data_IF_518879722992
#
_entry.id   IF_518879722992
#
_cell.length_a   1.000
_cell.length_b   1.000
_cell.length_c   1.000
_cell.angle_alpha   90.00
_cell.angle_beta   90.00
_cell.angle_gamma   90.00
#
_symmetry.space_group_name_H-M   'P 1'
#
loop_
_entity.id
_entity.type
_entity.pdbx_description
1 polymer ?
#
# COMPACT_ATOMS: atom_id res chain seq x y z
N UNK A 1 -13.69 2.45 7.91
CA UNK A 1 -13.48 1.47 9.04
C UNK A 1 -13.53 0.10 8.18
N UNK A 2 -14.43 -0.15 7.11
CA UNK A 2 -14.88 -1.16 6.09
C UNK A 2 -13.60 -2.15 6.10
N UNK A 3 -12.37 -0.78 5.03
CA UNK A 3 -11.37 -1.95 4.63
C UNK A 3 -10.64 -2.35 5.21
N UNK A 4 -10.29 -1.77 6.73
CA UNK A 4 -9.35 -2.14 7.54
C UNK A 4 -9.78 -3.83 8.40
N UNK A 5 -10.98 -3.62 8.21
CA UNK A 5 -11.93 -4.98 8.74
C UNK A 5 -11.19 -6.37 7.87
N UNK A 6 -11.72 -5.99 6.60
CA UNK A 6 -11.47 -7.04 5.21
C UNK A 6 -9.63 -7.27 5.10
N UNK A 7 -9.11 -6.35 5.63
CA UNK A 7 -7.53 -6.60 5.29
C UNK A 7 -7.29 -7.42 6.66
N UNK A 8 -7.86 -7.27 7.88
CA UNK A 8 -7.99 -8.12 9.11
C UNK A 8 -8.27 -9.56 8.66
N UNK A 9 -8.98 -9.82 8.32
CA UNK A 9 -10.02 -10.91 7.87
C UNK A 9 -8.54 -11.85 7.22
N UNK A 10 -8.22 -11.16 6.13
CA UNK A 10 -7.56 -11.06 4.81
C UNK A 10 -6.12 -11.85 5.67
N UNK A 11 -5.45 -11.10 6.88
CA UNK A 11 -4.43 -11.60 7.46
C UNK A 11 -4.37 -12.54 8.63
N UNK A 12 -5.55 -12.35 9.13
CA UNK A 12 -6.06 -13.60 9.92
C UNK A 12 -6.00 -14.81 9.02
N UNK A 13 -6.62 -15.12 8.28
CA UNK A 13 -7.13 -15.95 7.28
C UNK A 13 -6.28 -16.26 5.99
N UNK A 14 -5.07 -15.92 6.15
CA UNK A 14 -3.77 -15.94 4.80
C UNK A 14 -4.21 -17.05 3.56
N UNK A 15 -4.33 -18.33 4.81
CA UNK A 15 -3.87 -20.04 3.76
C UNK A 15 -5.46 -19.81 3.46
N UNK A 16 -6.83 -19.25 3.97
CA UNK A 16 -7.69 -19.62 3.15
C UNK A 16 -8.18 -19.50 1.68
N UNK A 17 -8.79 -20.56 1.13
CA UNK A 17 -9.57 -19.90 -0.21
C UNK A 17 -10.11 -18.67 -0.56
N UNK A 18 -10.02 -17.94 -1.58
CA UNK A 18 -10.83 -17.18 -1.96
C UNK A 18 -12.09 -17.78 -2.81
N UNK A 19 -13.41 -17.58 -1.67
CA UNK A 19 -14.70 -18.51 -2.07
C UNK A 19 -15.32 -17.02 -2.83
N UNK A 20 -16.64 -17.51 -3.61
CA UNK A 20 -17.75 -16.48 -3.71
C UNK A 20 -18.09 -15.26 -2.48
N UNK A 21 -18.80 -16.99 -1.37
CA UNK A 21 -18.96 -16.01 -0.06
C UNK A 21 -18.32 -15.18 0.88
N UNK A 22 -16.67 -15.50 0.57
CA UNK A 22 -15.68 -14.57 1.56
C UNK A 22 -15.82 -13.33 0.11
N UNK A 23 -15.68 -13.47 -1.06
CA UNK A 23 -15.48 -11.86 -1.87
C UNK A 23 -16.75 -11.62 -1.47
N UNK A 24 -17.64 -12.23 -1.64
CA UNK A 24 -19.20 -11.17 -0.65
C UNK A 24 -19.09 -10.43 0.32
N UNK A 25 -18.41 -11.21 1.66
CA UNK A 25 -18.08 -10.71 2.72
C UNK A 25 -17.24 -9.36 2.48
N UNK A 26 -16.04 -9.41 2.33
CA UNK A 26 -15.48 -8.54 2.00
C UNK A 26 -15.99 -7.41 1.03
N UNK A 27 -16.95 -7.39 0.31
CA UNK A 27 -17.52 -6.95 -0.81
C UNK A 27 -18.67 -6.07 0.62
N UNK A 28 -19.08 -6.62 1.41
CA UNK A 28 -19.92 -5.84 2.92
C UNK A 28 -19.27 -5.20 3.56
N UNK A 29 -18.28 -5.63 3.89
CA UNK A 29 -16.79 -4.72 4.66
C UNK A 29 -16.67 -3.53 4.23
N UNK A 30 -16.04 -3.86 2.42
CA UNK A 30 -15.74 -2.80 2.27
C UNK A 30 -16.78 -1.33 1.71
N UNK A 31 -17.99 -2.50 1.84
CA UNK A 31 -19.54 -1.13 1.40
C UNK A 31 -20.11 -0.41 2.87
N UNK A 32 -19.13 -1.11 3.85
CA UNK A 32 -19.96 -0.74 5.33
C UNK A 32 -20.09 0.52 5.53
N UNK A 33 -21.55 1.20 5.76
CA UNK A 33 -22.00 2.43 6.25
C UNK A 33 -22.67 3.14 4.73
N UNK A 34 -22.66 2.15 3.64
CA UNK A 34 -23.05 3.00 1.84
C UNK A 34 -24.24 2.78 2.09
N UNK A 35 -25.64 3.44 1.87
CA UNK A 35 -26.59 3.49 1.74
C UNK A 35 -26.83 3.72 0.10
N UNK A 36 -26.12 4.09 -0.60
CA UNK A 36 -26.46 4.57 -2.49
C UNK A 36 -26.53 3.06 -3.32
N UNK A 37 -25.66 1.85 -2.56
CA UNK A 37 -25.72 1.28 -3.16
C UNK A 37 -26.97 -0.13 -2.97
N UNK A 38 -27.32 -0.87 -3.96
CA UNK A 38 -28.38 -1.48 -3.60
C UNK A 38 -27.46 -2.87 -3.41
N UNK A 39 -26.95 -3.18 -4.51
CA UNK A 39 -26.15 -4.74 -4.50
C UNK A 39 -25.08 -4.89 -3.81
N UNK A 40 -25.39 -4.76 -2.42
CA UNK A 40 -24.18 -5.26 -1.49
C UNK A 40 -23.94 -6.47 -1.48
N UNK A 41 -22.67 -7.28 -1.28
CA UNK A 41 -22.10 -8.58 -1.19
C UNK A 41 -23.22 -9.77 -2.24
N UNK A 42 -23.54 -9.06 -3.47
CA UNK A 42 -23.82 -10.03 -4.42
C UNK A 42 -22.52 -9.28 -5.63
N UNK A 43 -22.95 -9.65 -7.22
CA UNK A 43 -22.84 -9.41 -8.24
C UNK A 43 -23.61 -8.48 -8.74
N UNK A 44 -23.18 -7.41 -9.28
CA UNK A 44 -24.25 -5.91 -9.60
C UNK A 44 -24.98 -6.56 -10.90
N UNK A 45 -25.96 -6.02 -10.96
CA UNK A 45 -26.96 -6.17 -11.85
C UNK A 45 -27.99 -4.72 -12.33
N UNK A 46 -27.52 -4.85 -13.33
CA UNK A 46 -27.66 -3.77 -14.69
C UNK A 46 -27.39 -4.22 -15.89
N UNK A 47 -28.24 -3.29 -16.78
CA UNK A 47 -28.57 -3.48 -18.42
C UNK A 47 -27.51 -2.16 -18.89
N UNK A 48 -26.94 -1.39 -18.24
CA UNK A 48 -25.88 -0.66 -18.93
C UNK A 48 -24.84 -1.14 -18.55
N UNK A 49 -23.60 -0.52 -19.58
CA UNK A 49 -22.18 -1.25 -19.99
C UNK A 49 -21.64 -1.00 -18.44
N UNK A 50 -20.62 -1.81 -18.08
CA UNK A 50 -19.47 -1.51 -16.58
C UNK A 50 -18.30 -0.70 -17.26
N UNK A 51 -18.36 0.52 -17.10
CA UNK A 51 -16.99 0.65 -17.67
C UNK A 51 -15.45 1.37 -16.45
N UNK A 52 -14.84 0.17 -16.57
CA UNK A 52 -13.39 0.91 -16.03
C UNK A 52 -12.75 2.47 -16.30
N UNK A 53 -12.94 3.24 -14.89
CA UNK A 53 -12.68 4.75 -15.47
C UNK A 53 -11.52 4.88 -14.32
N UNK A 54 -11.20 6.41 -14.41
CA UNK A 54 -10.56 6.91 -14.15
C UNK A 54 -10.83 8.30 -13.94
N UNK A 55 -9.94 8.95 -13.36
CA UNK A 55 -10.88 10.87 -13.32
C UNK A 55 -11.09 11.54 -12.10
N UNK A 56 -11.42 12.05 -12.21
CA UNK A 56 -12.37 13.03 -11.25
C UNK A 56 -14.42 13.03 -12.22
N UNK A 57 -15.05 13.10 -11.09
CA UNK A 57 -16.39 12.85 -11.68
C UNK A 57 -16.61 14.12 -12.19
N UNK A 58 -17.07 13.66 -13.53
CA UNK A 58 -17.35 14.63 -15.17
C UNK A 58 -15.98 14.47 -15.64
N UNK A 59 -15.12 14.32 -15.53
CA UNK A 59 -13.72 14.24 -16.18
C UNK A 59 -13.09 12.63 -16.34
N UNK A 60 -13.97 12.01 -16.26
CA UNK A 60 -13.56 10.33 -16.66
C UNK A 60 -12.80 10.21 -17.32
N UNK A 61 -12.18 9.21 -17.86
CA UNK A 61 -11.56 8.57 -18.68
C UNK A 61 -11.97 6.98 -18.63
N UNK A 62 -12.45 6.88 -19.99
CA UNK A 62 -13.43 5.11 -19.98
C UNK A 62 -11.89 4.58 -20.47
N UNK A 63 -11.69 3.54 -19.91
CA UNK A 63 -10.37 2.79 -20.28
C UNK A 63 -10.57 1.77 -21.28
N UNK A 64 -11.84 1.22 -20.95
CA UNK A 64 -12.56 -0.57 -21.44
C UNK A 64 -13.29 -0.69 -20.48
N UNK A 65 -14.71 -1.72 -21.10
CA UNK A 65 -16.14 -2.29 -20.29
C UNK A 65 -15.89 -3.71 -20.11
N UNK A 66 -16.56 -3.60 -18.78
CA UNK A 66 -16.61 -5.07 -18.25
C UNK A 66 -17.29 -5.88 -18.58
N UNK A 67 -17.38 -7.46 -18.37
CA UNK A 67 -18.64 -8.31 -19.38
C UNK A 67 -19.91 -8.04 -18.85
N UNK A 68 -20.92 -7.96 -19.60
CA UNK A 68 -22.26 -7.78 -19.15
C UNK A 68 -22.90 -8.56 -17.78
N UNK A 69 -23.68 -8.38 -16.93
CA UNK A 69 -23.90 -8.72 -15.54
C UNK A 69 -24.45 -9.99 -15.54
N UNK A 70 -25.16 -10.34 -17.01
CA UNK A 70 -25.41 -12.12 -17.07
C UNK A 70 -23.99 -12.81 -17.12
N UNK A 71 -22.94 -12.54 -17.19
CA UNK A 71 -21.70 -13.47 -17.15
C UNK A 71 -21.15 -13.81 -16.11
N UNK A 72 -21.50 -12.49 -15.01
CA UNK A 72 -20.81 -12.54 -13.97
C UNK A 72 -20.34 -13.82 -13.25
N UNK A 73 -21.22 -14.51 -12.96
CA UNK A 73 -21.52 -15.70 -12.45
C UNK A 73 -20.58 -17.09 -12.89
N UNK A 74 -20.34 -16.76 -14.35
CA UNK A 74 -19.75 -17.92 -15.45
C UNK A 74 -18.17 -17.12 -14.69
N UNK A 75 -18.04 -16.20 -15.18
CA UNK A 75 -16.93 -15.88 -15.25
C UNK A 75 -15.93 -15.42 -13.82
N UNK A 76 -16.59 -15.53 -13.31
CA UNK A 76 -15.89 -15.69 -11.74
C UNK A 76 -15.79 -17.01 -11.11
N UNK A 77 -16.84 -17.58 -11.37
CA UNK A 77 -16.63 -19.40 -11.27
C UNK A 77 -15.06 -19.72 -11.70
N UNK A 78 -15.06 -19.35 -12.97
CA UNK A 78 -14.05 -19.63 -13.69
C UNK A 78 -12.61 -19.06 -13.00
N UNK A 79 -12.42 -17.80 -12.27
CA UNK A 79 -11.40 -17.11 -11.88
C UNK A 79 -11.34 -18.09 -10.69
N UNK A 80 -12.43 -18.12 -10.16
CA UNK A 80 -11.98 -18.97 -8.44
C UNK A 80 -11.58 -20.26 -8.42
N UNK A 81 -12.02 -21.07 -9.49
CA UNK A 81 -11.31 -22.40 -9.70
C UNK A 81 -10.26 -22.27 -10.16
N UNK A 82 -9.41 -21.24 -11.22
CA UNK A 82 -7.91 -21.08 -11.77
C UNK A 82 -7.43 -20.65 -10.83
N UNK A 83 -7.86 -19.55 -9.68
CA UNK A 83 -7.41 -19.68 -8.64
C UNK A 83 -6.59 -20.56 -7.62
N UNK A 84 -7.62 -22.03 -7.35
CA UNK A 84 -7.35 -22.70 -6.77
C UNK A 84 -6.76 -23.65 -7.69
N UNK A 85 -6.85 -24.18 -8.97
CA UNK A 85 -5.77 -24.83 -9.66
C UNK A 85 -4.26 -24.91 -9.49
N UNK A 86 -4.31 -22.93 -9.06
CA UNK A 86 -2.93 -22.88 -9.71
C UNK A 86 -2.15 -22.25 -8.47
N UNK A 87 -3.51 -22.72 -7.36
CA UNK A 87 -2.61 -22.00 -5.04
C UNK A 87 -0.88 -23.29 -5.45
N UNK A 88 -0.28 -23.26 -4.40
CA UNK A 88 1.09 -23.69 -4.41
C UNK A 88 0.72 -25.16 -3.86
N UNK A 89 -0.35 -25.62 -3.49
CA UNK A 89 -1.11 -26.74 -3.32
C UNK A 89 -2.05 -27.34 -4.57
N UNK A 90 -2.10 -26.59 -5.44
CA UNK A 90 -3.10 -26.67 -6.17
C UNK A 90 -2.25 -28.12 -7.23
N UNK A 91 -3.60 -27.99 -8.10
CA UNK A 91 -2.60 -29.06 -9.65
C UNK A 91 -1.96 -28.24 -10.27
N UNK A 92 -2.01 -27.00 -10.84
CA UNK A 92 -0.72 -26.07 -11.75
C UNK A 92 -0.43 -24.92 -11.10
N UNK A 93 0.59 -25.56 -9.94
CA UNK A 93 1.03 -24.37 -8.90
C UNK A 93 1.71 -23.13 -9.64
N UNK A 94 1.67 -21.77 -9.83
CA UNK A 94 2.28 -20.87 -10.44
C UNK A 94 3.18 -19.94 -9.62
N UNK A 95 4.07 -19.19 -10.23
CA UNK A 95 4.87 -18.48 -9.48
C UNK A 95 4.29 -17.58 -8.25
N UNK A 96 4.57 -17.59 -7.50
CA UNK A 96 3.35 -16.27 -6.49
C UNK A 96 3.25 -14.71 -7.52
N UNK A 97 3.99 -13.83 -7.95
CA UNK A 97 4.24 -12.83 -8.17
C UNK A 97 3.12 -12.75 -9.87
N UNK A 98 3.43 -14.06 -10.57
CA UNK A 98 2.82 -14.40 -11.82
C UNK A 98 1.09 -14.47 -11.25
N UNK A 99 0.88 -15.17 -10.41
CA UNK A 99 -0.02 -15.45 -9.75
C UNK A 99 -1.29 -14.31 -9.30
N UNK A 100 -0.49 -13.73 -8.62
CA UNK A 100 -1.27 -12.56 -8.46
C UNK A 100 -1.53 -11.46 -9.39
N UNK A 101 -0.35 -11.19 -9.68
CA UNK A 101 -1.08 -10.43 -11.45
C UNK A 101 -1.45 -10.64 -12.50
N UNK A 102 -2.23 -12.37 -12.45
CA UNK A 102 -2.92 -12.68 -13.73
C UNK A 102 -4.21 -12.45 -12.53
N UNK A 103 -3.97 -12.35 -11.26
CA UNK A 103 -5.40 -12.58 -10.57
C UNK A 103 -6.40 -11.57 -10.53
N UNK A 104 -5.53 -10.82 -10.36
CA UNK A 104 -5.50 -8.62 -10.24
C UNK A 104 -6.25 -8.50 -11.18
N UNK A 105 -5.23 -8.83 -12.36
CA UNK A 105 -5.85 -8.40 -13.64
C UNK A 105 -7.30 -8.89 -14.50
N UNK A 106 -7.41 -10.08 -14.16
CA UNK A 106 -8.98 -10.84 -14.63
C UNK A 106 -9.37 -10.30 -13.86
N UNK A 107 -9.72 -9.83 -11.97
CA UNK A 107 -10.52 -9.43 -11.53
C UNK A 107 -10.97 -8.26 -11.90
N UNK A 108 -10.16 -7.28 -12.26
CA UNK A 108 -10.30 -6.23 -12.15
C UNK A 108 -10.88 -5.91 -13.60
N UNK A 109 -10.84 -7.02 -14.73
CA UNK A 109 -12.00 -7.19 -15.85
C UNK A 109 -13.39 -7.61 -15.85
N UNK A 110 -13.51 -8.33 -14.91
CA UNK A 110 -15.19 -8.78 -14.49
C UNK A 110 -15.16 -7.75 -13.78
N UNK A 111 -14.94 -7.18 -13.05
CA UNK A 111 -15.78 -5.95 -11.90
C UNK A 111 -16.75 -6.31 -11.72
N UNK A 112 -17.21 -7.32 -11.26
CA UNK A 112 -18.29 -8.03 -10.86
C UNK A 112 -19.43 -7.41 -9.80
N UNK A 113 -18.49 -6.64 -8.90
CA UNK A 113 -19.19 -5.38 -8.02
C UNK A 113 -19.81 -3.67 -8.81
N UNK A 114 -21.36 -3.39 -7.96
CA UNK A 114 -21.18 -1.62 -8.53
C UNK A 114 -20.14 -0.44 -8.03
N UNK A 115 -19.32 -1.15 -6.62
CA UNK A 115 -18.02 -0.22 -6.10
C UNK A 115 -17.10 -1.62 -5.68
N UNK A 116 -16.12 -0.87 -4.76
CA UNK A 116 -15.48 -1.69 -4.19
C UNK A 116 -14.30 -2.65 -5.03
N UNK A 117 -14.39 -3.25 -6.36
CA UNK A 117 -13.49 -3.70 -6.94
C UNK A 117 -12.30 -3.63 -7.08
N UNK A 118 -11.76 -2.36 -7.20
CA UNK A 118 -10.15 -2.22 -6.95
C UNK A 118 -9.56 -2.54 -5.90
N UNK A 119 -10.61 -2.35 -4.43
CA UNK A 119 -9.51 -2.70 -3.17
C UNK A 119 -10.29 -4.44 -3.09
N UNK A 120 -10.84 -5.24 -3.78
CA UNK A 120 -10.78 -6.17 -3.36
C UNK A 120 -10.05 -6.77 -4.54
N UNK A 121 -9.58 -6.52 -5.48
CA UNK A 121 -8.98 -6.71 -6.24
C UNK A 121 -7.52 -6.86 -5.96
N UNK A 122 -7.15 -5.66 -5.09
CA UNK A 122 -5.88 -5.88 -4.13
C UNK A 122 -5.28 -6.77 -3.13
N UNK A 123 -6.78 -6.80 -2.44
CA UNK A 123 -6.89 -8.00 -1.53
C UNK A 123 -6.71 -9.54 -1.90
N UNK A 124 -7.18 -9.76 -3.20
CA UNK A 124 -7.02 -10.82 -4.24
C UNK A 124 -5.40 -11.07 -4.23
N UNK A 125 -4.84 -9.76 -4.96
CA UNK A 125 -3.21 -10.03 -5.29
C UNK A 125 -2.30 -10.46 -3.87
N UNK A 126 -3.06 -9.47 -2.56
CA UNK A 126 -2.33 -9.82 -1.71
C UNK A 126 -2.55 -11.02 -1.08
N UNK A 127 -3.36 -11.65 -1.16
CA UNK A 127 -4.01 -13.14 -0.61
C UNK A 127 -3.05 -14.07 -1.51
N UNK A 128 -2.89 -13.78 -2.86
CA UNK A 128 -1.99 -14.31 -3.99
C UNK A 128 -0.34 -14.53 -3.37
N UNK A 129 -0.02 -13.35 -2.86
CA UNK A 129 1.18 -13.27 -2.62
C UNK A 129 1.64 -13.70 -1.16
N UNK A 130 0.65 -13.55 -0.20
CA UNK A 130 0.58 -13.78 1.04
C UNK A 130 0.66 -15.69 0.84
N UNK A 131 -0.06 -16.70 0.50
CA UNK A 131 -0.17 -17.52 0.44
C UNK A 131 1.01 -18.79 0.10
N UNK A 132 1.98 -17.64 -1.02
CA UNK A 132 3.61 -18.52 -1.33
C UNK A 132 4.83 -18.67 -0.33
N UNK A 133 4.31 -17.67 0.70
CA UNK A 133 5.17 -17.35 1.24
C UNK A 133 4.85 -17.94 3.61
N UNK A 134 3.94 -18.46 3.15
CA UNK A 134 2.58 -19.12 4.58
C UNK A 134 2.38 -17.91 5.28
N UNK A 135 2.57 -16.78 5.20
CA UNK A 135 2.93 -15.83 6.11
C UNK A 135 2.00 -14.24 5.71
N UNK A 136 1.41 -13.71 6.35
CA UNK A 136 0.48 -12.72 6.28
C UNK A 136 1.73 -11.68 6.08
N UNK A 137 1.95 -11.10 5.20
CA UNK A 137 3.00 -10.33 4.53
C UNK A 137 2.27 -9.22 4.41
N UNK A 138 2.84 -7.95 4.89
CA UNK A 138 2.58 -6.26 4.66
C UNK A 138 3.36 -6.15 3.29
N UNK A 139 2.61 -6.44 2.27
CA UNK A 139 3.33 -5.81 1.03
C UNK A 139 4.05 -4.80 0.29
N UNK A 140 2.88 -3.83 0.96
CA UNK A 140 2.55 -2.35 0.36
C UNK A 140 2.18 -2.54 -1.24
N UNK A 141 1.67 -3.06 -1.45
CA UNK A 141 1.64 -3.29 -3.15
C UNK A 141 0.35 -2.50 -3.35
N UNK A 142 -0.64 -2.15 -2.34
CA UNK A 142 -1.43 -0.73 -2.62
C UNK A 142 -0.76 0.28 -2.72
N UNK A 143 0.17 0.62 -1.71
CA UNK A 143 0.83 1.91 -1.96
C UNK A 143 1.36 2.00 -3.06
N UNK A 144 2.32 1.25 -3.76
CA UNK A 144 3.25 1.21 -5.03
C UNK A 144 2.17 1.69 -6.59
N UNK A 145 1.28 0.64 -6.58
CA UNK A 145 -0.32 0.76 -7.43
C UNK A 145 -0.67 2.20 -7.04
N UNK A 146 -0.77 2.17 -6.28
CA UNK A 146 -1.72 3.93 -5.98
C UNK A 146 -0.49 5.22 -6.35
N UNK A 147 0.84 5.23 -6.17
CA UNK A 147 1.77 6.00 -6.91
C UNK A 147 2.07 5.99 -8.00
N UNK A 148 2.12 4.60 -8.79
CA UNK A 148 1.92 4.67 -9.90
C UNK A 148 0.65 4.52 -10.95
N UNK A 149 -0.45 5.44 -10.65
CA UNK A 149 -1.83 5.25 -10.66
C UNK A 149 -2.00 5.54 -11.99
N UNK A 150 -1.23 6.07 -12.71
CA UNK A 150 -1.38 6.67 -13.80
C UNK A 150 -1.35 5.54 -14.93
N UNK A 151 0.00 4.89 -14.90
CA UNK A 151 0.65 3.99 -15.73
C UNK A 151 -0.38 2.62 -15.21
N UNK A 152 -0.83 2.38 -13.61
CA UNK A 152 -1.34 1.27 -13.73
C UNK A 152 -2.50 0.71 -14.76
N UNK A 153 -3.60 2.02 -14.56
CA UNK A 153 -4.77 2.07 -15.71
C UNK A 153 -4.31 1.98 -17.13
N UNK A 154 -3.43 2.34 -17.52
CA UNK A 154 -2.92 2.47 -18.81
C UNK A 154 -2.30 1.01 -19.21
N UNK A 155 -1.61 0.27 -18.05
CA UNK A 155 -1.22 -1.10 -18.71
C UNK A 155 -2.52 -2.18 -18.35
N UNK A 156 -3.73 -2.06 -17.31
CA UNK A 156 -5.16 -2.20 -17.53
C UNK A 156 -5.74 -2.17 -18.85
N UNK A 157 -5.53 -1.21 -19.48
CA UNK A 157 -6.05 -0.99 -20.60
C UNK A 157 -5.89 -1.51 -21.87
N UNK A 158 -4.33 -1.49 -22.22
CA UNK A 158 -3.66 -2.44 -23.13
C UNK A 158 -3.71 -4.06 -22.64
N UNK A 159 -3.68 -4.67 -21.37
CA UNK A 159 -4.04 -6.12 -21.14
C UNK A 159 -5.72 -6.36 -21.66
N UNK A 160 -6.61 -5.52 -21.46
CA UNK A 160 -7.58 -6.01 -21.68
C UNK A 160 -7.95 -5.88 -23.25
N UNK A 161 -7.24 -5.21 -23.92
CA UNK A 161 -7.15 -5.71 -25.58
C UNK A 161 -6.77 -6.75 -26.19
N UNK A 162 -6.08 -7.50 -25.48
CA UNK A 162 -5.31 -9.09 -25.95
C UNK A 162 -5.25 -9.92 -24.82
N UNK A 163 -4.58 -11.39 -25.28
CA UNK A 163 -4.51 -12.38 -24.83
C UNK A 163 -3.13 -11.98 -24.16
N UNK A 164 -2.14 -11.36 -24.52
CA UNK A 164 -0.93 -11.50 -24.28
C UNK A 164 -0.73 -9.96 -23.10
N UNK A 165 -0.47 -10.56 -22.10
CA UNK A 165 -0.04 -10.05 -20.80
C UNK A 165 1.37 -9.97 -20.44
N UNK A 166 2.31 -9.58 -21.18
CA UNK A 166 3.42 -10.26 -20.84
C UNK A 166 4.28 -8.84 -20.40
N UNK A 167 3.44 -7.28 -20.75
CA UNK A 167 4.13 -6.44 -20.43
C UNK A 167 3.28 -6.02 -18.96
N UNK A 168 2.16 -6.27 -18.95
CA UNK A 168 1.42 -6.26 -17.75
C UNK A 168 1.94 -7.05 -16.46
N UNK A 169 2.57 -8.10 -16.64
CA UNK A 169 3.32 -8.82 -15.70
C UNK A 169 4.16 -8.53 -15.26
N UNK A 170 5.42 -8.26 -16.60
CA UNK A 170 6.78 -7.56 -16.30
C UNK A 170 6.17 -6.11 -15.33
N UNK A 171 6.03 -5.25 -15.81
CA UNK A 171 5.34 -3.86 -15.06
C UNK A 171 4.93 -4.43 -13.44
N UNK A 172 3.93 -5.33 -13.08
CA UNK A 172 3.56 -5.80 -11.91
C UNK A 172 4.64 -6.41 -10.88
N UNK A 173 5.25 -6.82 -11.62
CA UNK A 173 6.20 -7.86 -10.86
C UNK A 173 7.36 -6.37 -10.31
N UNK A 174 7.74 -5.75 -10.55
CA UNK A 174 8.94 -4.80 -10.72
C UNK A 174 7.80 -3.60 -9.74
N UNK A 175 6.24 -3.60 -9.77
CA UNK A 175 5.63 -2.92 -8.81
C UNK A 175 6.12 -3.49 -7.08
N UNK A 176 5.36 -4.57 -7.74
CA UNK A 176 5.19 -5.76 -6.55
C UNK A 176 6.96 -5.65 -5.94
N UNK A 177 8.45 -5.40 -6.69
CA UNK A 177 9.37 -5.49 -5.74
C UNK A 177 9.51 -4.25 -5.26
N UNK A 178 9.25 -3.14 -6.41
CA UNK A 178 9.02 -1.54 -5.64
C UNK A 178 8.63 -1.76 -4.00
N UNK A 179 7.50 -2.50 -3.99
CA UNK A 179 6.77 -2.68 -2.83
C UNK A 179 7.42 -3.32 -1.72
N UNK A 180 8.18 -4.25 -1.85
CA UNK A 180 8.74 -5.10 -0.93
C UNK A 180 10.19 -4.35 -0.46
N UNK A 181 10.77 -3.36 -1.74
CA UNK A 181 11.56 -2.47 -0.52
C UNK A 181 11.29 -1.74 0.26
N UNK A 182 10.06 -1.27 -0.16
CA UNK A 182 9.56 0.21 0.50
C UNK A 182 8.63 -0.60 1.83
N UNK A 183 8.43 -1.25 1.72
CA UNK A 183 7.98 -2.64 3.34
C UNK A 183 9.72 -2.83 4.05
N UNK A 184 9.96 -3.55 3.66
CA UNK A 184 11.74 -3.62 4.04
C UNK A 184 12.86 -2.39 4.88
N UNK A 185 12.40 -1.07 4.03
CA UNK A 185 12.88 0.56 4.53
C UNK A 185 12.23 1.29 5.69
N UNK A 186 10.55 0.72 5.73
CA UNK A 186 9.76 1.37 6.45
C UNK A 186 10.01 0.10 8.02
N UNK A 187 10.34 -1.00 8.10
CA UNK A 187 10.62 -1.87 8.91
C UNK A 187 11.91 -1.56 9.81
N UNK A 188 13.02 -1.02 9.25
CA UNK A 188 14.09 -0.77 8.88
C UNK A 188 14.28 0.79 9.65
N UNK A 189 13.76 1.19 9.43
CA UNK A 189 13.03 2.64 10.11
C UNK A 189 12.60 2.36 11.28
N UNK A 190 11.36 1.73 11.64
CA UNK A 190 10.89 1.41 12.96
C UNK A 190 11.93 0.83 13.73
N UNK A 191 13.15 -0.11 13.70
CA UNK A 191 13.58 -0.61 14.19
C UNK A 191 14.48 0.28 14.76
N UNK A 192 15.11 0.90 14.08
CA UNK A 192 16.10 2.60 14.29
C UNK A 192 15.10 2.91 15.13
N UNK A 193 14.21 3.95 14.99
CA UNK A 193 13.57 4.62 15.18
C UNK A 193 13.29 4.13 17.07
N UNK A 194 13.08 3.01 17.03
CA UNK A 194 12.81 2.12 18.60
C UNK A 194 14.10 2.30 18.97
N UNK A 195 15.04 1.70 18.65
CA UNK A 195 16.15 1.76 19.21
C UNK A 195 16.94 3.02 19.75
N UNK A 196 16.51 4.05 18.97
CA UNK A 196 17.34 5.39 19.35
C UNK A 196 16.23 6.00 20.20
N UNK A 197 15.18 6.06 20.09
CA UNK A 197 13.93 6.82 21.68
C UNK A 197 14.19 6.10 22.80
N UNK A 198 14.71 4.31 22.80
CA UNK A 198 14.88 3.52 23.78
C UNK A 198 16.43 4.18 24.60
N UNK A 199 17.60 4.10 23.61
CA UNK A 199 18.51 4.59 23.75
C UNK A 199 18.56 5.97 24.60
N UNK A 200 17.65 6.83 24.06
CA UNK A 200 17.63 8.12 24.76
C UNK A 200 16.48 8.68 25.99
N UNK A 201 15.88 7.44 26.22
CA UNK A 201 14.94 7.04 27.10
C UNK A 201 15.23 8.27 28.26
N UNK A 202 14.58 9.35 28.64
CA UNK A 202 15.11 9.85 30.16
C UNK A 202 16.66 10.82 30.05
N UNK A 203 17.00 10.80 29.44
CA UNK A 203 18.10 11.55 28.38
C UNK A 203 17.63 12.72 27.96
N UNK A 204 16.30 13.13 27.42
CA UNK A 204 16.21 14.01 26.99
C UNK A 204 14.89 14.84 27.24
N UNK A 205 15.07 16.62 26.90
CA UNK A 205 14.38 17.38 27.53
C UNK A 205 12.89 17.40 26.57
N UNK A 206 12.14 18.11 26.78
CA UNK A 206 10.68 18.10 26.39
C UNK A 206 10.54 18.48 24.68
N UNK A 207 11.96 19.57 24.78
CA UNK A 207 11.56 20.31 23.01
C UNK A 207 12.53 19.48 22.58
N UNK A 208 13.66 18.54 22.67
CA UNK A 208 14.55 17.74 22.00
C UNK A 208 13.49 16.55 21.60
N UNK A 209 12.72 15.91 22.23
CA UNK A 209 11.67 15.15 22.49
C UNK A 209 10.69 15.35 21.33
N UNK A 210 10.15 16.79 21.63
CA UNK A 210 9.29 16.95 20.82
C UNK A 210 9.55 17.19 19.29
N UNK A 211 10.98 17.49 19.07
CA UNK A 211 11.71 17.74 17.50
C UNK A 211 11.78 16.50 17.35
N UNK A 212 12.40 15.40 17.77
CA UNK A 212 13.19 14.13 17.17
C UNK A 212 11.68 13.27 16.75
N UNK A 213 10.34 13.26 17.74
CA UNK A 213 8.95 12.52 17.49
C UNK A 213 8.42 13.28 15.63
N UNK A 214 9.01 14.95 16.19
CA UNK A 214 8.50 15.54 14.76
C UNK A 214 9.18 15.21 13.42
N UNK A 215 10.19 14.85 13.73
CA UNK A 215 11.32 14.18 12.47
C UNK A 215 11.32 13.03 11.65
N UNK A 216 10.86 12.13 13.15
CA UNK A 216 10.61 10.92 12.75
C UNK A 216 9.18 10.15 12.17
N UNK A 217 8.04 11.54 12.54
CA UNK A 217 6.52 11.32 11.97
C UNK A 217 7.06 11.79 10.70
N UNK A 218 7.82 12.38 9.78
CA UNK A 218 8.05 11.87 8.20
C UNK A 218 8.71 10.70 8.29
N UNK A 219 8.58 9.95 8.33
CA UNK A 219 8.82 8.01 8.11
C UNK A 219 10.28 7.70 7.42
N UNK A 220 10.54 7.12 6.46
CA UNK A 220 11.75 6.76 5.61
C UNK A 220 12.02 7.51 5.00
N UNK A 221 11.49 8.72 4.56
CA UNK A 221 12.05 9.24 3.31
C UNK A 221 12.64 10.93 4.25
N UNK A 222 12.56 11.07 5.30
CA UNK A 222 12.79 11.89 6.39
C UNK A 222 12.41 13.12 5.99
N UNK A 223 13.39 13.55 7.33
CA UNK A 223 12.86 15.02 6.88
C UNK A 223 13.07 16.29 6.38
N UNK A 224 12.38 16.52 5.04
CA UNK A 224 12.80 17.02 3.35
C UNK A 224 13.89 18.38 4.10
N UNK A 225 14.66 18.49 2.75
CA UNK A 225 16.04 19.57 3.46
C UNK A 225 16.38 19.52 4.90
N UNK A 226 16.59 18.60 5.45
CA UNK A 226 17.22 18.40 7.12
C UNK A 226 16.80 19.78 7.60
N UNK A 227 16.99 19.16 9.42
CA UNK A 227 16.17 20.34 10.40
C UNK A 227 17.06 21.11 10.25
N UNK A 228 16.60 22.86 10.46
CA UNK A 228 17.29 23.77 10.59
C UNK A 228 17.04 24.16 12.00
N UNK A 229 18.01 25.10 12.67
CA UNK A 229 17.86 26.20 13.77
C UNK A 229 16.13 26.58 13.64
N UNK A 230 15.91 26.93 12.36
CA UNK A 230 14.68 27.61 11.95
C UNK A 230 13.14 27.12 12.11
N UNK A 231 13.74 25.97 12.01
CA UNK A 231 12.61 24.27 12.18
C UNK A 231 12.64 24.31 13.64
N UNK A 232 13.13 23.90 14.55
CA UNK A 232 13.41 23.71 15.89
C UNK A 232 12.70 25.30 16.65
N UNK A 233 13.03 26.22 16.00
CA UNK A 233 12.27 27.56 16.22
C UNK A 233 11.12 27.39 16.27
N UNK A 234 10.41 26.91 15.36
CA UNK A 234 9.29 26.88 14.70
C UNK A 234 8.49 25.64 15.30
N UNK A 235 9.30 24.53 15.41
CA UNK A 235 8.45 23.43 16.48
C UNK A 235 8.27 23.40 17.96
N UNK A 236 9.63 24.70 18.21
CA UNK A 236 9.20 24.14 19.81
C UNK A 236 9.13 25.86 20.60
N UNK A 237 8.98 26.79 19.69
CA UNK A 237 9.32 28.12 20.23
C UNK A 237 10.93 28.55 21.69
N UNK A 238 11.59 27.59 20.97
CA UNK A 238 12.73 28.26 21.98
C UNK A 238 13.37 29.18 21.27
N UNK A 239 14.61 30.09 22.59
CA UNK A 239 14.85 31.28 21.92
C UNK A 239 16.11 30.76 21.32
N UNK A 240 17.27 31.18 20.46
CA UNK A 240 18.38 31.07 19.54
C UNK A 240 19.38 30.42 20.76
N UNK A 241 19.36 31.24 21.91
CA UNK A 241 20.71 30.66 22.46
C UNK A 241 20.37 28.74 23.29
N UNK A 242 19.06 28.85 23.67
CA UNK A 242 18.48 27.64 24.00
C UNK A 242 18.86 26.59 22.59
N UNK A 243 18.07 26.90 21.50
CA UNK A 243 18.52 26.04 20.11
C UNK A 243 19.72 25.95 19.83
N UNK A 244 20.54 26.58 19.95
CA UNK A 244 21.98 26.11 19.86
C UNK A 244 22.52 25.14 20.74
N UNK A 245 21.78 25.50 22.08
CA UNK A 245 22.35 24.16 23.21
C UNK A 245 21.78 23.25 22.75
N UNK A 246 20.32 22.86 22.72
CA UNK A 246 19.56 21.92 22.34
C UNK A 246 20.19 21.28 21.46
N UNK A 247 20.55 21.63 20.17
CA UNK A 247 20.99 21.11 19.00
C UNK A 247 22.44 20.42 19.29
N UNK A 248 23.64 21.00 19.67
CA UNK A 248 24.91 20.66 19.84
C UNK A 248 24.62 19.25 21.02
N UNK A 249 23.71 19.41 22.25
CA UNK A 249 23.50 18.93 23.03
C UNK A 249 22.81 16.94 21.86
N UNK A 250 21.88 17.50 21.25
CA UNK A 250 21.37 16.33 20.21
C UNK A 250 22.82 15.55 19.64
N UNK A 251 23.45 16.11 19.25
CA UNK A 251 24.63 15.90 18.74
C UNK A 251 25.54 15.06 19.16
N UNK A 252 25.73 15.78 20.40
CA UNK A 252 26.41 14.87 21.30
C UNK A 252 26.22 13.56 22.08
N UNK A 253 24.49 13.51 22.03
CA UNK A 253 24.19 12.45 22.82
C UNK A 253 23.58 11.54 20.94
N UNK A 254 24.55 11.68 20.03
CA UNK A 254 24.16 11.31 18.97
C UNK A 254 22.65 10.93 18.40
N UNK A 255 22.20 11.65 18.65
CA UNK A 255 20.55 11.67 18.14
C UNK A 255 20.56 12.31 16.63
N UNK A 256 21.30 13.46 16.35
CA UNK A 256 21.87 14.31 15.54
C UNK A 256 23.02 14.25 14.59
N UNK A 257 23.06 13.97 13.27
CA UNK A 257 24.01 14.08 12.40
C UNK A 257 23.93 15.56 12.18
N UNK A 258 25.14 16.28 11.71
CA UNK A 258 25.09 17.86 11.60
C UNK A 258 25.90 17.75 10.54
N UNK A 259 24.86 18.18 9.11
CA UNK A 259 25.90 18.64 8.05
C UNK A 259 25.91 19.89 7.63
N UNK A 260 26.89 20.54 6.77
CA UNK A 260 26.74 21.62 6.58
C UNK A 260 27.90 22.80 7.40
N UNK A 261 27.50 24.37 7.13
CA UNK A 261 28.21 24.93 7.61
C UNK A 261 27.85 26.38 7.89
N UNK A 262 27.59 26.95 9.07
CA UNK A 262 26.84 28.10 9.19
C UNK A 262 25.49 28.15 8.70
N UNK A 263 25.03 29.31 7.97
CA UNK A 263 23.56 29.37 7.57
C UNK A 263 23.08 28.10 6.73
N UNK A 264 24.09 26.96 6.21
CA UNK A 264 23.66 26.00 5.21
C UNK A 264 23.83 24.86 6.37
N UNK A 265 23.53 24.78 7.73
CA UNK A 265 23.67 24.02 8.66
C UNK A 265 22.80 23.26 8.27
N UNK A 266 23.04 21.95 8.89
CA UNK A 266 21.30 20.78 8.44
C UNK A 266 21.71 19.64 9.30
N UNK A 267 20.79 19.71 10.26
CA UNK A 267 20.55 18.22 11.10
C UNK A 267 19.66 17.05 10.43
N UNK A 268 20.02 15.92 10.61
CA UNK A 268 19.56 14.31 10.51
C UNK A 268 18.83 13.73 11.37
N UNK A 269 18.30 12.60 11.59
CA UNK A 269 18.26 11.89 12.71
C UNK A 269 19.68 11.08 12.61
N UNK A 270 20.19 10.66 13.54
CA UNK A 270 21.15 9.50 13.17
C UNK A 270 20.31 8.07 13.59
N UNK A 271 19.90 7.61 12.79
CA UNK A 271 19.66 6.14 12.11
C UNK A 271 20.33 5.29 11.78
N UNK A 272 21.06 3.99 12.27
CA UNK A 272 22.13 3.26 11.32
C UNK A 272 21.66 2.79 10.46
N UNK A 273 22.11 3.67 9.07
CA UNK A 273 21.48 3.28 7.89
C UNK A 273 22.70 2.23 7.04
N UNK A 274 22.66 0.90 7.45
CA UNK A 274 23.72 0.31 6.87
C UNK A 274 23.90 0.45 4.96
N UNK A 275 25.16 0.90 4.56
CA UNK A 275 25.13 0.89 2.98
C UNK A 275 24.96 -0.45 2.12
#
# INVERSE_FOLDING_TARGET
AGIAEMMADLYRHPLDPITEERLFEWHRMVMNGRRDIADIGSYRRHDEPMQIVSGAFGRQRIHFEAPPSERLAVEMSRLLEWLEHTSPEGAHPLAAVTRAGIAHLWFESIHPFKDGNGRIGRAIAESALARAISTPTFSALSKSLLKHRRDYYAMLEAASSTLVIDDWLSWFADRALEAQYSADELVRFLIEKTRLMDRLRGALNERQEKVLLRMLAEGPEGFTGGLSAGNYATITGAPPSTITRDLADLVEKGALLRTGERKATRYRLNLATET
#
